data_IF_434946049476
#
_entry.id   IF_434946049476
#
_cell.length_a   1.000
_cell.length_b   1.000
_cell.length_c   1.000
_cell.angle_alpha   90.00
_cell.angle_beta   90.00
_cell.angle_gamma   90.00
#
_symmetry.space_group_name_H-M   'P 1'
#
loop_
_entity.id
_entity.type
_entity.pdbx_description
1 polymer ?
#
# COMPACT_ATOMS: atom_id res chain seq x y z
N UNK A 1 -5.20 2.65 22.82
CA UNK A 1 -4.82 2.85 21.19
C UNK A 1 -5.35 4.06 20.60
N UNK A 2 -4.06 4.67 20.30
CA UNK A 2 -5.02 6.38 19.77
C UNK A 2 -5.70 5.96 18.79
N UNK A 3 -6.48 7.33 18.86
CA UNK A 3 -7.64 7.67 17.81
C UNK A 3 -7.48 7.72 16.21
N UNK A 4 -7.34 6.79 15.36
CA UNK A 4 -7.16 6.85 14.14
C UNK A 4 -8.29 7.70 13.29
N UNK A 5 -9.82 7.74 13.86
CA UNK A 5 -10.25 9.02 13.34
C UNK A 5 -10.03 10.20 12.78
N UNK A 6 -10.56 10.39 11.26
CA UNK A 6 -10.41 11.53 10.66
C UNK A 6 -8.28 11.76 10.78
N UNK A 7 -8.05 10.68 10.38
CA UNK A 7 -6.26 10.85 10.30
C UNK A 7 -6.71 10.37 8.61
N UNK A 8 -5.56 10.93 7.84
CA UNK A 8 -4.94 10.41 6.69
C UNK A 8 -4.11 9.17 6.78
N UNK A 9 -4.25 8.20 6.45
CA UNK A 9 -3.08 6.83 6.62
C UNK A 9 -1.94 6.64 5.37
N UNK A 10 -0.70 7.04 5.86
CA UNK A 10 0.50 6.46 5.03
C UNK A 10 0.39 5.50 5.15
N UNK A 11 0.51 4.65 3.93
CA UNK A 11 0.75 3.45 4.16
C UNK A 11 2.03 2.66 3.17
N UNK A 12 2.73 1.80 3.60
CA UNK A 12 3.63 1.30 2.39
C UNK A 12 3.51 -0.11 2.30
N UNK A 13 2.95 -1.07 1.13
CA UNK A 13 3.19 -2.23 0.97
C UNK A 13 4.57 -2.40 0.19
N UNK A 14 5.58 -1.99 -0.22
CA UNK A 14 6.49 -1.87 -0.71
C UNK A 14 8.04 -0.87 -0.28
N UNK A 15 8.89 -1.28 -0.35
CA UNK A 15 9.86 -0.22 0.00
C UNK A 15 10.80 -0.62 -1.73
N UNK A 16 11.60 0.42 -2.31
CA UNK A 16 12.24 0.35 -3.31
C UNK A 16 11.46 0.67 -4.53
N UNK A 17 12.74 0.67 -6.09
CA UNK A 17 12.15 0.51 -7.08
C UNK A 17 12.80 -0.06 -8.08
N UNK A 18 12.62 -0.96 -8.78
CA UNK A 18 12.84 -1.97 -9.46
C UNK A 18 14.03 -1.11 -10.74
N UNK A 19 13.26 0.44 -10.97
CA UNK A 19 13.77 1.37 -11.81
C UNK A 19 15.30 1.63 -11.53
N UNK A 20 16.08 2.08 -12.91
CA UNK A 20 17.21 3.06 -12.68
C UNK A 20 17.02 3.96 -13.23
N UNK A 21 16.06 4.93 -13.29
CA UNK A 21 16.05 6.08 -13.79
C UNK A 21 17.06 7.27 -12.98
N UNK A 22 17.77 7.73 -14.61
CA UNK A 22 18.79 8.91 -14.28
C UNK A 22 18.30 9.99 -13.18
N UNK A 23 17.38 10.48 -13.29
CA UNK A 23 16.98 11.47 -12.18
C UNK A 23 16.06 11.33 -10.32
N UNK A 24 16.12 9.90 -10.62
CA UNK A 24 15.15 9.64 -9.00
C UNK A 24 16.37 9.17 -8.57
N UNK A 25 16.18 10.19 -7.11
CA UNK A 25 16.61 9.77 -6.01
C UNK A 25 16.26 8.37 -5.65
N UNK A 26 15.76 7.73 -5.94
CA UNK A 26 14.55 6.53 -5.19
C UNK A 26 15.03 5.48 -5.83
N UNK A 27 16.08 5.68 -6.76
CA UNK A 27 16.65 4.16 -7.66
C UNK A 27 18.19 4.56 -7.47
N UNK A 28 18.48 5.05 -6.50
CA UNK A 28 19.80 5.53 -6.43
C UNK A 28 20.40 3.86 -5.46
N UNK A 29 19.38 3.28 -4.97
CA UNK A 29 19.48 2.08 -4.40
C UNK A 29 18.75 0.82 -4.84
N UNK A 30 19.37 -0.01 -5.79
CA UNK A 30 18.76 -1.22 -6.13
C UNK A 30 17.77 -1.92 -5.63
N UNK A 31 16.92 -2.21 -5.55
CA UNK A 31 16.25 -3.34 -4.64
C UNK A 31 14.64 -3.34 -4.62
N UNK A 32 14.20 -4.17 -4.21
CA UNK A 32 12.33 -3.90 -4.05
C UNK A 32 11.92 -4.99 -3.01
N UNK A 33 11.95 -4.36 -1.80
CA UNK A 33 11.12 -5.20 -0.79
C UNK A 33 9.77 -5.44 -0.81
N UNK A 34 8.84 -6.49 -1.32
CA UNK A 34 7.61 -6.21 -0.83
C UNK A 34 7.12 -7.00 0.60
N UNK A 35 6.36 -6.27 0.97
CA UNK A 35 5.29 -7.29 2.14
C UNK A 35 4.75 -7.92 1.12
N UNK A 36 4.38 -9.06 2.38
CA UNK A 36 3.34 -10.07 1.74
C UNK A 36 2.19 -10.15 2.07
N UNK A 37 1.72 -10.45 0.78
CA UNK A 37 0.03 -9.89 0.77
C UNK A 37 -1.08 -10.60 1.47
N UNK A 38 -0.57 -11.42 2.50
CA UNK A 38 -1.69 -11.48 3.87
C UNK A 38 -2.18 -10.44 4.47
N UNK A 39 -0.54 -9.55 4.62
CA UNK A 39 0.03 -8.96 5.80
C UNK A 39 -0.89 -7.46 5.05
N UNK A 40 -0.53 -7.46 3.99
CA UNK A 40 -0.87 -6.51 3.62
C UNK A 40 -2.74 -6.24 3.40
N UNK A 41 -2.96 -7.36 3.40
CA UNK A 41 -4.78 -7.55 3.72
C UNK A 41 -5.19 -7.82 4.48
N UNK A 42 -4.61 -7.95 5.20
CA UNK A 42 -5.18 -7.87 7.14
C UNK A 42 -5.31 -6.61 7.63
N UNK A 43 -3.53 -5.84 7.15
CA UNK A 43 -3.83 -4.53 7.71
C UNK A 43 -4.91 -3.54 6.90
N UNK A 44 -5.24 -3.76 5.60
CA UNK A 44 -6.21 -2.81 4.94
C UNK A 44 -7.18 -3.10 5.89
N UNK A 45 -8.07 -4.60 6.02
CA UNK A 45 -9.11 -4.79 6.65
C UNK A 45 -9.09 -4.24 8.18
N UNK A 46 -7.74 -3.80 9.00
CA UNK A 46 -8.05 -3.32 10.05
C UNK A 46 -8.42 -1.98 9.35
N UNK A 47 -7.75 -1.61 8.69
CA UNK A 47 -8.32 -0.10 8.25
C UNK A 47 -9.20 0.38 8.24
N UNK A 48 -10.29 -0.70 7.24
CA UNK A 48 -11.69 -0.66 7.11
C UNK A 48 -12.54 -0.67 8.45
N UNK A 49 -12.04 -1.77 9.58
CA UNK A 49 -13.05 -1.58 10.86
C UNK A 49 -12.64 -0.69 11.69
N UNK A 50 -11.60 -0.24 10.98
CA UNK A 50 -11.53 1.39 12.38
C UNK A 50 -12.06 2.48 11.50
N UNK A 51 -12.58 2.39 10.43
CA UNK A 51 -13.37 3.64 9.78
C UNK A 51 -12.64 4.53 9.11
N UNK A 52 -10.93 3.86 8.92
CA UNK A 52 -10.56 5.30 8.43
C UNK A 52 -10.53 5.25 7.06
N UNK A 53 -11.23 6.44 6.73
CA UNK A 53 -11.57 7.07 5.48
C UNK A 53 -10.72 7.49 4.23
N UNK A 54 -9.28 7.37 4.73
CA UNK A 54 -8.39 7.61 3.53
C UNK A 54 -7.04 7.03 4.14
N UNK A 55 -6.60 5.91 3.00
CA UNK A 55 -5.24 5.31 3.29
C UNK A 55 -4.27 6.09 1.85
N UNK A 56 -3.40 6.67 2.13
CA UNK A 56 -2.55 7.03 0.65
C UNK A 56 -1.14 6.31 0.82
N UNK A 57 -1.43 5.54 -0.33
CA UNK A 57 -0.21 4.23 -0.25
C UNK A 57 0.78 5.23 -0.66
N UNK A 58 1.97 5.50 -0.20
CA UNK A 58 3.15 6.00 -0.38
C UNK A 58 4.45 4.92 -1.49
N UNK A 59 4.09 3.81 -1.84
CA UNK A 59 4.97 2.77 -2.55
C UNK A 59 5.73 3.51 -3.78
N UNK A 60 6.74 3.90 -4.10
CA UNK A 60 7.43 4.76 -4.99
C UNK A 60 7.03 4.07 -6.52
N UNK A 61 6.31 2.99 -6.69
CA UNK A 61 5.89 2.60 -7.94
C UNK A 61 4.85 1.35 -7.60
N UNK A 62 3.56 1.68 -6.96
CA UNK A 62 2.40 0.47 -6.67
C UNK A 62 2.16 -0.07 -7.58
N UNK A 63 2.41 -0.18 -8.62
CA UNK A 63 1.60 -1.43 -10.09
C UNK A 63 3.14 -1.74 -10.60
N UNK A 64 4.19 -1.46 -10.00
CA UNK A 64 5.63 -2.45 -10.36
C UNK A 64 5.25 -3.80 -10.72
N UNK A 65 4.67 -4.37 -9.60
CA UNK A 65 3.53 -5.68 -10.13
C UNK A 65 2.32 -5.62 -10.34
N UNK A 66 2.03 -5.61 -11.53
CA UNK A 66 0.41 -5.38 -11.55
C UNK A 66 -0.70 -6.66 -11.54
N UNK A 67 0.27 -7.72 -11.06
CA UNK A 67 -0.62 -8.85 -11.14
C UNK A 67 -1.16 -8.57 -9.37
N UNK A 68 0.05 -8.33 -8.24
CA UNK A 68 -0.08 -7.81 -7.17
C UNK A 68 -0.92 -6.87 -6.82
N UNK A 69 -0.55 -5.86 -7.64
CA UNK A 69 -1.45 -4.33 -7.43
C UNK A 69 -2.91 -4.99 -7.85
N UNK A 70 -3.55 -5.51 -8.94
CA UNK A 70 -4.87 -6.52 -9.04
C UNK A 70 -5.12 -6.99 -7.75
N UNK A 71 -4.40 -7.88 -7.54
CA UNK A 71 -4.97 -8.78 -5.94
C UNK A 71 -5.14 -7.96 -4.90
N UNK A 72 -4.36 -6.56 -4.52
CA UNK A 72 -4.58 -5.74 -3.73
C UNK A 72 -5.89 -5.11 -4.00
N UNK A 73 -6.35 -4.76 -5.21
CA UNK A 73 -7.68 -4.35 -5.35
C UNK A 73 -8.99 -4.96 -5.36
N UNK A 74 -8.72 -6.31 -5.92
CA UNK A 74 -9.47 -7.10 -5.76
C UNK A 74 -10.06 -7.64 -4.28
N UNK A 75 -9.19 -7.93 -3.52
CA UNK A 75 -9.03 -7.88 -1.85
C UNK A 75 -10.17 -6.61 -1.64
N UNK A 76 -9.81 -5.01 -1.98
CA UNK A 76 -10.60 -4.46 -1.31
C UNK A 76 -12.21 -4.39 -2.10
N UNK A 77 -12.30 -4.49 -3.18
CA UNK A 77 -13.69 -4.17 -3.74
C UNK A 77 -14.57 -5.48 -2.99
N UNK A 78 -13.83 -7.00 -2.76
CA UNK A 78 -14.57 -7.03 -2.14
C UNK A 78 -15.09 -7.63 -0.95
N UNK A 79 -13.74 -7.29 -0.15
CA UNK A 79 -14.32 -6.47 1.37
C UNK A 79 -15.32 -5.68 1.36
N UNK A 80 -15.43 -4.46 0.84
CA UNK A 80 -16.11 -3.19 0.60
C UNK A 80 -15.23 -2.47 2.10
N UNK A 81 -16.53 -1.63 2.23
CA UNK A 81 -16.05 -0.80 3.54
C UNK A 81 -17.36 0.62 3.45
N UNK A 82 -17.88 1.12 4.33
CA UNK A 82 -18.65 2.11 4.91
C UNK A 82 -17.88 3.33 4.07
N UNK A 83 -17.38 3.93 2.77
CA UNK A 83 -16.25 4.68 2.65
C UNK A 83 -17.63 5.98 1.80
#
# INVERSE_FOLDING_TARGET
MASLKHKIIYYETMRGCPFCCSYCLSSAKQGLNLLGLDRVFAELDFFIAVGVKQVKLVDRTFNCDVGRAKRIFAHLIKRGGPT
#
